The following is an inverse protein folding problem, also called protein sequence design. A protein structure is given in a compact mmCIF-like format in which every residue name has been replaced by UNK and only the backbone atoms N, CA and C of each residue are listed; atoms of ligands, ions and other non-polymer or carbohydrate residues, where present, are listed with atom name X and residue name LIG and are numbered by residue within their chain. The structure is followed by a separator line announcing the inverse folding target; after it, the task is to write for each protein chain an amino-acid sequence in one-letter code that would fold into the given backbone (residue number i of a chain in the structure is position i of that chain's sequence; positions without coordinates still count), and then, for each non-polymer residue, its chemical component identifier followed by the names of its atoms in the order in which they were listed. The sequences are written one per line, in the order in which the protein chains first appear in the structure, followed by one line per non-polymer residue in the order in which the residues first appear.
data_IF_998427347729
#
_entry.id   IF_998427347729
#
_cell.length_a   1.000
_cell.length_b   1.000
_cell.length_c   1.000
_cell.angle_alpha   90.00
_cell.angle_beta   90.00
_cell.angle_gamma   90.00
#
_symmetry.space_group_name_H-M   'P 1'
#
loop_
_entity.id
_entity.type
_entity.pdbx_description
1 polymer ?
#
# COMPACT_ATOMS: atom_id res chain seq x y z
N UNK A 1 22.66 -24.13 -4.81
CA UNK A 1 23.45 -22.94 -4.67
C UNK A 1 22.01 -21.87 -3.93
N UNK A 2 22.03 -22.17 -2.12
CA UNK A 2 21.82 -21.28 -1.59
C UNK A 2 22.33 -20.29 -1.84
N UNK A 3 21.64 -18.94 -2.42
CA UNK A 3 22.15 -17.86 -1.80
C UNK A 3 21.44 -16.92 -0.49
N UNK A 4 22.76 -17.34 0.29
CA UNK A 4 22.45 -16.44 1.82
C UNK A 4 22.20 -14.92 1.52
N UNK A 5 20.91 -14.67 1.56
CA UNK A 5 21.03 -12.99 1.34
C UNK A 5 21.69 -12.89 3.17
N UNK A 6 22.40 -11.91 2.98
CA UNK A 6 23.21 -11.59 4.17
C UNK A 6 22.11 -10.74 4.97
N UNK A 7 22.38 -11.11 6.40
CA UNK A 7 21.55 -10.30 7.23
C UNK A 7 20.89 -9.07 7.19
N UNK A 8 19.86 -8.72 7.14
CA UNK A 8 19.50 -7.21 6.56
C UNK A 8 19.29 -6.51 8.14
N UNK A 9 19.79 -5.51 7.77
CA UNK A 9 19.85 -4.82 8.93
C UNK A 9 18.53 -4.16 8.96
N UNK A 10 18.84 -4.01 10.86
CA UNK A 10 17.27 -3.28 11.03
C UNK A 10 16.64 -1.81 10.17
N UNK A 11 17.66 -1.08 9.69
CA UNK A 11 17.15 -0.02 8.53
C UNK A 11 16.59 -0.86 6.96
N UNK A 12 17.04 -1.57 6.51
CA UNK A 12 16.56 -2.71 5.68
C UNK A 12 15.42 -3.43 6.03
N UNK A 13 15.19 -4.12 7.13
CA UNK A 13 13.95 -5.31 7.42
C UNK A 13 13.05 -3.30 7.67
N UNK A 14 13.13 -2.08 8.43
CA UNK A 14 11.77 -1.72 7.91
C UNK A 14 11.55 -0.95 7.10
N UNK A 15 12.49 -0.78 5.94
CA UNK A 15 12.25 -0.17 4.53
C UNK A 15 11.51 -1.07 3.88
N UNK A 16 11.60 -2.85 4.06
CA UNK A 16 11.36 -3.80 3.84
C UNK A 16 9.71 -3.96 4.02
N UNK A 17 9.34 -3.89 5.55
CA UNK A 17 8.60 -3.91 5.70
C UNK A 17 6.91 -2.66 5.11
N UNK A 18 7.82 -1.68 5.24
CA UNK A 18 7.07 -0.18 4.64
C UNK A 18 6.89 -0.45 2.86
N UNK A 19 7.68 -0.81 2.57
CA UNK A 19 6.99 -1.23 0.84
C UNK A 19 6.17 -2.65 0.55
N UNK A 20 6.41 -3.34 2.01
CA UNK A 20 5.20 -4.60 1.79
C UNK A 20 4.09 -4.25 1.94
N UNK A 21 3.57 -3.17 3.11
CA UNK A 21 2.63 -2.08 3.39
C UNK A 21 1.98 -1.42 2.16
N UNK A 22 3.17 -0.84 1.51
CA UNK A 22 2.72 -0.19 0.29
C UNK A 22 2.14 -0.39 -0.90
N UNK A 23 2.81 -2.25 -1.44
CA UNK A 23 2.26 -2.95 -2.42
C UNK A 23 0.88 -3.35 -2.12
N UNK A 24 0.57 -3.60 -0.30
CA UNK A 24 -0.56 -3.80 0.14
C UNK A 24 -1.99 -2.96 -0.18
N UNK A 25 -1.54 -1.63 0.13
CA UNK A 25 -2.22 -0.30 0.30
C UNK A 25 -2.78 -0.05 -1.34
N UNK A 26 -1.62 -0.27 -2.28
CA UNK A 26 -1.80 -0.25 -3.50
C UNK A 26 -2.88 -1.20 -4.10
N UNK A 27 -2.63 -2.47 -3.86
CA UNK A 27 -3.36 -3.38 -4.65
C UNK A 27 -5.06 -3.67 -3.43
N UNK A 28 -5.25 -2.84 -2.94
CA UNK A 28 -6.68 -2.49 -1.73
C UNK A 28 -6.99 -1.47 -2.84
N UNK A 29 -6.34 -0.42 -3.34
CA UNK A 29 -6.90 0.40 -3.69
C UNK A 29 -7.17 0.51 -5.66
N UNK A 30 -6.88 -0.73 -5.73
CA UNK A 30 -7.07 -1.04 -7.44
C UNK A 30 -8.48 -1.93 -7.26
N UNK A 31 -8.63 -2.86 -5.80
CA UNK A 31 -9.62 -4.02 -5.73
C UNK A 31 -11.06 -2.80 -5.59
N UNK A 32 -10.39 -1.60 -4.59
CA UNK A 32 -11.90 -0.87 -4.54
C UNK A 32 -12.55 0.16 -5.33
N UNK A 33 -11.44 0.38 -6.20
CA UNK A 33 -12.03 1.18 -7.81
C UNK A 33 -12.74 0.39 -8.45
N UNK A 34 -12.26 -0.92 -8.23
CA UNK A 34 -12.75 -2.40 -9.09
C UNK A 34 -14.46 -2.70 -8.47
N UNK A 35 -14.43 -2.24 -7.32
CA UNK A 35 -15.79 -2.15 -6.31
C UNK A 35 -16.69 -1.48 -6.80
N UNK A 36 -16.37 0.23 -7.13
CA UNK A 36 -16.68 1.53 -7.12
C UNK A 36 -17.06 1.53 -8.42
N UNK A 37 -16.98 0.59 -9.36
CA UNK A 37 -17.32 1.04 -10.80
C UNK A 37 -18.32 -0.54 -10.95
N UNK A 38 -18.18 -1.69 -9.88
CA UNK A 38 -18.80 -2.66 -10.23
C UNK A 38 -20.09 -2.22 -9.64
N UNK A 39 -20.26 -1.09 -8.36
CA UNK A 39 -21.53 -1.58 -7.81
C UNK A 39 -21.94 -0.09 -8.00
N UNK A 40 -23.94 -0.10 -7.66
CA UNK A 40 -24.68 1.57 -7.28
C UNK A 40 -24.27 1.77 -6.14
N UNK A 41 -25.03 3.20 -6.09
CA UNK A 41 -25.29 4.27 -5.09
C UNK A 41 -26.12 2.98 -4.12
N UNK A 42 -25.89 3.11 -2.50
CA UNK A 42 -24.91 3.87 -1.61
C UNK A 42 -23.34 3.17 -1.60
N UNK A 43 -23.49 1.97 -1.83
CA UNK A 43 -22.01 0.94 -2.46
C UNK A 43 -20.91 1.89 -2.97
N UNK A 44 -21.12 2.18 -4.11
CA UNK A 44 -20.15 2.90 -4.76
C UNK A 44 -19.45 4.41 -4.28
N UNK A 45 -19.95 4.74 -3.56
CA UNK A 45 -19.71 6.47 -2.74
C UNK A 45 -18.65 5.84 -1.40
N UNK A 46 -19.44 4.97 -0.55
CA UNK A 46 -18.20 4.22 0.15
C UNK A 46 -17.15 3.44 -0.18
N UNK A 47 -17.14 2.89 -1.25
CA UNK A 47 -16.06 2.30 -1.72
C UNK A 47 -14.67 3.24 -2.52
N UNK A 48 -15.64 4.33 -2.80
CA UNK A 48 -14.77 5.71 -3.57
C UNK A 48 -14.67 6.65 -1.99
N UNK A 49 -15.04 6.64 -1.32
CA UNK A 49 -14.41 7.57 0.09
C UNK A 49 -13.08 6.11 0.96
N UNK A 50 -13.38 5.14 0.70
CA UNK A 50 -12.41 4.06 1.31
C UNK A 50 -11.17 4.24 0.31
N UNK A 51 -11.40 4.25 -0.89
CA UNK A 51 -10.48 4.69 -1.94
C UNK A 51 -9.59 5.59 -1.50
N UNK A 52 -10.27 6.77 -1.15
CA UNK A 52 -9.26 8.03 -1.42
C UNK A 52 -8.75 8.05 0.36
N UNK A 53 -8.94 7.18 1.17
CA UNK A 53 -8.34 6.82 2.56
C UNK A 53 -7.10 6.24 1.98
N UNK A 54 -8.00 5.46 1.30
CA UNK A 54 -5.98 4.18 1.01
C UNK A 54 -5.32 5.10 0.39
N UNK A 55 -5.68 6.23 -1.14
CA UNK A 55 -4.72 6.61 -1.28
C UNK A 55 -3.86 7.85 -0.33
N UNK A 56 -4.24 8.38 0.73
CA UNK A 56 -3.54 9.41 1.51
C UNK A 56 -2.66 8.05 2.14
N UNK A 57 -3.20 6.78 2.55
CA UNK A 57 -2.46 6.56 3.50
C UNK A 57 -0.79 5.70 2.37
N UNK A 58 -1.29 5.40 1.01
CA UNK A 58 -0.04 4.97 0.10
C UNK A 58 0.96 6.23 0.05
N UNK A 59 0.36 7.69 0.02
CA UNK A 59 1.02 9.22 -0.26
C UNK A 59 1.96 8.91 1.25
N UNK A 60 1.57 8.63 2.58
CA UNK A 60 2.21 8.68 3.56
C UNK A 60 3.34 7.63 3.33
N UNK A 61 3.33 6.58 3.02
CA UNK A 61 3.54 5.31 3.02
C UNK A 61 5.17 5.42 2.06
N UNK A 62 5.09 6.45 1.27
CA UNK A 62 5.58 6.72 0.01
C UNK A 62 7.02 7.86 0.74
N UNK A 63 5.84 8.63 0.83
CA UNK A 63 6.85 9.79 1.90
C UNK A 63 7.81 8.69 3.15
N UNK A 64 7.01 7.87 3.84
CA UNK A 64 7.69 7.18 4.85
C UNK A 64 9.10 6.32 4.60
N UNK A 65 9.29 5.87 3.36
CA UNK A 65 9.91 5.14 2.47
C UNK A 65 10.91 5.92 2.16
N UNK A 66 10.64 7.18 1.46
CA UNK A 66 11.89 8.49 1.15
C UNK A 66 12.38 9.09 2.40
N UNK A 67 12.02 9.23 3.02
CA UNK A 67 12.41 9.85 4.56
C UNK A 67 13.56 8.65 5.29
N UNK A 68 13.47 7.30 4.71
CA UNK A 68 14.44 6.51 5.29
C UNK A 68 15.76 6.02 3.91
N UNK A 69 15.15 6.30 2.47
CA UNK A 69 16.50 6.02 1.71
C UNK A 69 17.70 7.07 2.55
#
# INVERSE_FOLDING_TARGET
MCALKAPTTFGQQRAEAIEARLKSAIAKRRQLARAEFASEAPLADRFKQDGERTARQIGRLQQELKSQA
#
